data_IF_180078575719
#
_entry.id   IF_180078575719
#
_cell.length_a   1.000
_cell.length_b   1.000
_cell.length_c   1.000
_cell.angle_alpha   90.00
_cell.angle_beta   90.00
_cell.angle_gamma   90.00
#
_symmetry.space_group_name_H-M   'P 1'
#
loop_
_entity.id
_entity.type
_entity.pdbx_description
1 polymer ?
#
# COMPACT_ATOMS: atom_id res chain seq x y z
N UNK A 1 -5.88 -18.15 -15.80
CA UNK A 1 -6.52 -16.69 -15.00
C UNK A 1 -5.94 -16.76 -13.68
N UNK A 2 -4.81 -15.60 -13.45
CA UNK A 2 -4.18 -16.01 -12.52
C UNK A 2 -4.20 -15.09 -10.91
N UNK A 3 -4.47 -15.89 -10.13
CA UNK A 3 -4.67 -15.00 -8.63
C UNK A 3 -3.32 -14.65 -7.58
N UNK A 4 -3.83 -12.92 -7.74
CA UNK A 4 -3.11 -12.39 -7.13
C UNK A 4 -3.39 -12.43 -5.29
N UNK A 5 -2.34 -12.22 -4.52
CA UNK A 5 -2.33 -12.58 -2.86
C UNK A 5 -1.29 -11.64 -2.33
N UNK A 6 -2.67 -10.51 -1.66
CA UNK A 6 -1.75 -9.25 -0.90
C UNK A 6 -1.83 -9.08 0.27
N UNK A 7 -0.70 -9.70 0.78
CA UNK A 7 -0.57 -9.74 2.29
C UNK A 7 -0.37 -8.76 3.38
N UNK A 8 -1.32 -8.34 4.21
CA UNK A 8 -0.72 -6.97 5.10
C UNK A 8 -0.60 -7.26 6.50
N UNK A 9 0.38 -7.06 7.27
CA UNK A 9 0.95 -7.27 7.97
C UNK A 9 1.66 -5.82 9.13
N UNK A 10 0.78 -6.18 10.51
CA UNK A 10 1.20 -5.09 11.30
C UNK A 10 2.84 -4.86 12.00
N UNK A 11 3.14 -3.57 12.15
CA UNK A 11 4.30 -3.28 12.95
C UNK A 11 4.63 -1.47 13.25
N UNK A 12 3.36 -0.63 13.90
CA UNK A 12 3.99 -0.52 15.11
C UNK A 12 2.00 0.04 15.91
N UNK A 13 2.41 0.61 17.21
CA UNK A 13 0.28 0.79 17.51
C UNK A 13 0.33 1.87 17.08
N UNK A 14 -0.82 2.22 16.55
CA UNK A 14 -1.42 3.16 16.11
C UNK A 14 -1.49 3.60 14.22
N UNK A 15 -0.81 2.21 13.55
CA UNK A 15 -1.26 1.71 12.22
C UNK A 15 -2.09 0.52 12.01
N UNK A 16 -3.21 0.52 11.31
CA UNK A 16 -4.01 -0.07 10.99
C UNK A 16 -3.93 -0.74 9.06
N UNK A 17 -4.05 -1.51 8.73
CA UNK A 17 -3.77 -2.41 7.39
C UNK A 17 -5.18 -3.49 7.02
N UNK A 18 -5.93 -3.33 6.06
CA UNK A 18 -7.19 -4.41 5.95
C UNK A 18 -7.16 -4.12 4.33
N UNK A 19 -8.02 -5.24 4.13
CA UNK A 19 -8.23 -6.76 4.59
C UNK A 19 -6.55 -7.34 4.37
N UNK A 20 -6.69 -8.14 5.59
CA UNK A 20 -5.18 -9.08 6.04
C UNK A 20 -4.85 -9.91 4.40
N UNK A 21 -5.87 -10.45 3.09
CA UNK A 21 -5.10 -10.63 2.15
C UNK A 21 -5.96 -9.92 1.30
N UNK A 22 -5.96 -9.74 0.01
CA UNK A 22 -6.52 -9.42 -1.15
C UNK A 22 -6.56 -10.21 -2.15
N UNK A 23 -7.31 -10.98 -2.84
CA UNK A 23 -7.66 -11.99 -4.32
C UNK A 23 -7.78 -10.70 -5.41
N UNK A 24 -7.01 -10.59 -6.18
CA UNK A 24 -7.58 -10.45 -7.34
C UNK A 24 -6.94 -10.35 -8.76
N UNK A 25 -7.35 -10.39 -9.66
CA UNK A 25 -7.10 -10.95 -11.48
C UNK A 25 -5.98 -9.78 -12.21
N UNK A 26 -5.30 -10.12 -13.12
CA UNK A 26 -4.25 -9.10 -13.69
C UNK A 26 -6.00 -7.83 -14.71
N UNK A 27 -4.79 -7.08 -14.43
CA UNK A 27 -5.64 -5.37 -15.51
C UNK A 27 -6.68 -5.24 -14.18
N UNK A 28 -6.69 -5.52 -13.44
CA UNK A 28 -8.03 -5.26 -12.24
C UNK A 28 -7.02 -4.36 -11.36
N UNK A 29 -7.57 -3.11 -10.24
CA UNK A 29 -7.08 -2.28 -9.77
C UNK A 29 -7.85 -2.87 -7.57
N UNK A 30 -6.34 -2.72 -7.20
CA UNK A 30 -6.63 -3.50 -5.69
C UNK A 30 -6.50 -1.98 -5.01
N UNK A 31 -6.92 -2.53 -3.74
CA UNK A 31 -6.67 -0.94 -2.75
C UNK A 31 -5.95 -1.71 -1.32
N UNK A 32 -4.76 -1.25 -0.93
CA UNK A 32 -4.16 -1.55 -0.26
C UNK A 32 -4.58 -0.61 0.88
N UNK A 33 -5.33 -0.82 2.36
CA UNK A 33 -6.17 0.27 3.25
C UNK A 33 -4.70 0.38 3.99
N UNK A 34 -4.59 1.68 4.46
CA UNK A 34 -3.26 1.42 5.80
C UNK A 34 -4.10 2.64 6.38
N UNK A 35 -4.64 2.85 7.13
CA UNK A 35 -4.65 4.38 8.33
C UNK A 35 -3.54 4.45 9.45
N UNK A 36 -3.63 5.41 10.28
CA UNK A 36 -2.39 5.67 11.36
C UNK A 36 -3.30 6.87 11.99
N UNK A 37 -3.32 6.69 13.43
CA UNK A 37 -3.55 7.36 14.72
C UNK A 37 -2.45 8.22 15.24
N UNK A 38 -1.32 8.47 14.74
CA UNK A 38 0.35 8.62 15.09
C UNK A 38 0.09 10.47 14.94
N UNK A 39 0.28 11.21 16.20
CA UNK A 39 0.65 12.69 16.13
C UNK A 39 2.46 12.56 15.40
N UNK A 40 2.57 13.47 14.85
CA UNK A 40 4.04 13.98 14.28
C UNK A 40 4.36 13.15 12.77
N UNK A 41 3.65 12.28 12.63
CA UNK A 41 4.17 11.30 11.79
C UNK A 41 4.20 12.29 10.21
N UNK A 42 5.56 12.06 9.30
CA UNK A 42 5.34 12.99 8.31
C UNK A 42 5.80 12.29 6.49
N UNK A 43 6.09 11.13 7.05
CA UNK A 43 6.26 9.76 6.30
C UNK A 43 6.00 8.58 6.17
N UNK A 44 5.47 8.48 4.79
CA UNK A 44 4.88 6.89 4.50
C UNK A 44 5.69 6.32 3.76
N UNK A 45 6.01 4.33 4.31
CA UNK A 45 6.68 3.58 3.12
C UNK A 45 5.66 2.41 2.76
N UNK A 46 5.58 2.04 1.56
CA UNK A 46 5.20 0.54 1.23
C UNK A 46 6.23 -0.14 1.02
N UNK A 47 6.08 -1.23 1.71
CA UNK A 47 7.39 -2.51 1.42
C UNK A 47 6.17 -3.09 0.60
N UNK A 48 7.16 -3.92 -0.05
CA UNK A 48 6.69 -4.99 -0.81
C UNK A 48 7.87 -6.30 -0.56
N UNK A 49 7.23 -7.49 0.11
CA UNK A 49 8.24 -8.99 0.40
C UNK A 49 9.72 -7.92 1.11
N UNK A 50 9.34 -7.17 2.12
CA UNK A 50 10.42 -6.13 2.95
C UNK A 50 11.47 -5.25 1.88
N UNK A 51 10.90 -4.92 0.92
CA UNK A 51 11.54 -3.94 0.56
C UNK A 51 10.76 -2.54 0.18
N UNK A 52 10.78 -1.76 0.13
CA UNK A 52 10.50 -0.34 -0.12
C UNK A 52 10.10 -0.37 -1.79
N UNK A 53 8.55 0.11 -1.80
CA UNK A 53 8.13 0.04 -3.07
C UNK A 53 8.85 1.65 -3.89
N UNK A 54 10.18 1.14 -5.12
CA UNK A 54 10.20 2.45 -5.65
C UNK A 54 9.16 2.47 -6.49
N UNK A 55 7.72 4.29 -5.71
CA UNK A 55 7.28 4.68 -6.67
C UNK A 55 7.89 5.30 -8.36
N UNK A 56 9.10 5.77 -7.99
CA UNK A 56 9.93 6.44 -9.10
C UNK A 56 9.70 6.05 -9.98
N UNK A 57 9.73 3.84 -9.49
CA UNK A 57 10.25 2.75 -10.68
C UNK A 57 9.04 3.20 -12.14
N UNK A 58 9.23 3.24 -13.50
CA UNK A 58 7.98 2.82 -14.47
C UNK A 58 7.70 1.87 -14.45
N UNK A 59 7.68 1.13 -13.53
CA UNK A 59 6.72 -0.34 -13.47
C UNK A 59 5.47 0.27 -12.42
N UNK A 60 5.97 1.59 -11.65
CA UNK A 60 4.69 1.76 -11.19
C UNK A 60 4.02 3.01 -11.62
N UNK A 61 4.52 4.00 -12.60
CA UNK A 61 4.14 5.12 -13.52
C UNK A 61 2.67 4.77 -13.89
N UNK A 62 2.13 5.85 -13.24
CA UNK A 62 0.36 5.86 -13.43
C UNK A 62 -0.09 4.19 -13.13
N UNK A 63 0.22 3.76 -12.60
CA UNK A 63 -0.30 2.86 -11.62
C UNK A 63 -0.81 2.78 -10.08
N UNK A 64 -0.41 3.79 -9.54
CA UNK A 64 -0.19 4.11 -7.91
C UNK A 64 -0.90 5.00 -7.77
N UNK A 65 -2.12 5.56 -7.03
CA UNK A 65 -2.49 6.07 -6.63
C UNK A 65 -2.64 6.93 -4.75
N UNK A 66 -1.92 7.75 -4.49
CA UNK A 66 -2.31 7.49 -3.18
C UNK A 66 -2.83 9.21 -2.39
N UNK A 67 -3.01 9.20 -1.26
CA UNK A 67 -3.11 10.38 -0.59
C UNK A 67 -1.97 11.37 -0.84
N UNK A 68 -2.83 12.61 -0.99
CA UNK A 68 -1.57 13.55 -1.29
C UNK A 68 -1.30 13.86 0.68
N UNK A 69 -0.12 15.24 0.19
CA UNK A 69 0.85 14.98 2.00
C UNK A 69 -0.05 15.35 3.24
N UNK A 70 -1.32 16.65 2.80
CA UNK A 70 -1.93 17.17 3.58
C UNK A 70 -3.19 16.34 4.27
N UNK A 71 -4.04 15.34 3.01
CA UNK A 71 -4.42 14.46 3.40
C UNK A 71 -4.12 13.08 4.37
N UNK A 72 -3.11 13.13 4.08
CA UNK A 72 -2.07 11.89 4.62
C UNK A 72 -2.24 12.36 6.31
N UNK A 73 -1.79 13.20 6.37
CA UNK A 73 -1.54 14.11 7.63
C UNK A 73 -2.75 14.04 8.74
N UNK A 74 -3.60 14.63 7.63
CA UNK A 74 -4.83 15.21 8.58
C UNK A 74 -6.12 13.80 8.75
N UNK A 75 -5.96 12.96 8.09
CA UNK A 75 -6.76 11.67 7.86
C UNK A 75 -6.17 10.54 8.87
N UNK A 76 -4.83 10.47 8.46
CA UNK A 76 -4.11 9.51 8.87
C UNK A 76 -3.81 8.41 7.78
N UNK A 77 -4.16 9.04 6.26
CA UNK A 77 -4.55 7.97 5.77
C UNK A 77 -3.26 7.50 4.59
N UNK A 78 -2.57 6.50 4.82
CA UNK A 78 -1.98 6.14 3.78
C UNK A 78 -1.87 5.17 2.86
N UNK A 79 -3.41 4.91 2.46
CA UNK A 79 -3.73 4.13 1.30
C UNK A 79 -3.10 4.24 -0.26
N UNK A 80 -2.95 3.02 -0.58
CA UNK A 80 -2.94 3.09 -2.08
C UNK A 80 -3.42 2.46 -2.63
N UNK A 81 -3.76 3.10 -4.14
CA UNK A 81 -4.45 2.17 -5.27
C UNK A 81 -3.49 1.55 -6.22
N UNK A 82 -3.38 0.45 -6.22
CA UNK A 82 -2.92 -0.05 -7.52
C UNK A 82 -3.55 -0.57 -8.46
N UNK A 83 -3.67 0.26 -9.88
CA UNK A 83 -4.16 -0.39 -10.93
C UNK A 83 -3.20 -1.37 -11.76
N UNK A 84 -3.95 -1.66 -12.88
CA UNK A 84 -3.40 -2.48 -13.77
C UNK A 84 -2.57 -3.84 -13.64
N UNK A 85 -2.91 -4.04 -12.39
CA UNK A 85 -2.14 -5.40 -11.72
C UNK A 85 -1.81 -6.50 -12.70
N UNK A 86 -0.54 -7.16 -11.93
CA UNK A 86 0.17 -8.35 -12.71
C UNK A 86 0.75 -9.39 -12.02
N UNK A 87 0.96 -10.19 -12.48
CA UNK A 87 1.63 -11.80 -11.50
C UNK A 87 2.67 -10.61 -10.71
N UNK A 88 3.43 -10.04 -10.98
CA UNK A 88 4.50 -9.53 -10.38
C UNK A 88 3.90 -9.09 -9.04
N UNK A 89 3.01 -8.04 -8.98
CA UNK A 89 2.02 -7.47 -8.03
C UNK A 89 1.68 -8.23 -6.58
N UNK A 90 1.71 -9.73 -7.01
CA UNK A 90 1.69 -10.71 -5.83
C UNK A 90 2.57 -10.28 -4.90
N UNK A 91 2.54 -10.81 -3.30
CA UNK A 91 3.63 -10.61 -2.45
C UNK A 91 2.68 -9.87 -1.15
N UNK A 92 4.10 -10.02 0.13
CA UNK A 92 3.71 -9.28 1.29
C UNK A 92 3.57 -7.83 1.08
N UNK A 93 2.57 -7.19 1.37
CA UNK A 93 2.26 -5.58 1.66
C UNK A 93 2.63 -5.26 2.79
N UNK A 94 3.44 -4.13 3.20
CA UNK A 94 3.64 -3.78 4.95
C UNK A 94 3.38 -2.00 4.58
N UNK A 95 2.81 -1.21 5.39
CA UNK A 95 2.43 0.20 5.62
C UNK A 95 3.49 0.59 6.99
N UNK A 96 4.49 1.07 6.68
CA UNK A 96 4.96 2.03 7.63
C UNK A 96 5.39 3.30 7.55
N UNK A 97 5.09 4.14 8.56
CA UNK A 97 4.92 5.50 8.85
C UNK A 97 5.77 5.56 10.06
N UNK A 98 6.31 6.92 9.96
CA UNK A 98 7.39 7.83 10.77
C UNK A 98 7.27 9.09 10.76
#
# INVERSE_FOLDING_TARGET
LTLLLLLLLFDPPGVTQWPPAIQALSGQTVTLNCSFAARGVTVKTWLKDGAALDLSSPRYSGRVAQADAQTFRARGDATIHLSNLSVCDSGRYVCRVQ
#
